data_IF_920112218796
#
_entry.id   IF_920112218796
#
_cell.length_a   1.000
_cell.length_b   1.000
_cell.length_c   1.000
_cell.angle_alpha   90.00
_cell.angle_beta   90.00
_cell.angle_gamma   90.00
#
_symmetry.space_group_name_H-M   'P 1'
#
loop_
_entity.id
_entity.type
_entity.pdbx_description
1 polymer ?
#
# COMPACT_ATOMS: atom_id res chain seq x y z
N UNK A 1 11.21 1.72 -9.45
CA UNK A 1 10.33 0.70 -9.59
C UNK A 1 9.65 0.13 -8.78
N UNK A 2 8.87 -0.25 -8.09
CA UNK A 2 8.18 -1.34 -7.15
C UNK A 2 7.82 -2.59 -7.64
N UNK A 3 8.86 -3.47 -6.45
CA UNK A 3 8.73 -5.06 -7.24
C UNK A 3 7.73 -5.77 -6.81
N UNK A 4 7.37 -7.04 -6.75
CA UNK A 4 6.94 -8.24 -5.96
C UNK A 4 7.54 -8.50 -4.80
N UNK A 5 6.94 -8.41 -3.30
CA UNK A 5 8.49 -9.31 -2.42
C UNK A 5 9.05 -7.87 -1.96
N UNK A 6 8.76 -6.67 -2.35
CA UNK A 6 9.25 -5.27 -1.81
C UNK A 6 7.96 -4.75 -0.75
N UNK A 7 9.34 -3.95 0.18
CA UNK A 7 8.45 -3.41 1.51
C UNK A 7 8.44 -2.17 0.59
N UNK A 8 7.03 -1.77 1.45
CA UNK A 8 6.56 0.03 0.55
C UNK A 8 5.81 0.73 1.88
N UNK A 9 5.64 1.65 2.23
CA UNK A 9 5.23 2.82 2.84
C UNK A 9 3.76 3.71 1.92
N UNK A 10 3.25 4.35 2.72
CA UNK A 10 2.51 4.95 1.84
C UNK A 10 3.26 6.71 2.11
N UNK A 11 3.13 7.32 0.48
CA UNK A 11 3.70 8.88 0.37
C UNK A 11 2.71 9.30 1.05
N UNK A 12 3.51 10.47 2.42
CA UNK A 12 2.55 11.03 2.98
C UNK A 12 1.84 12.29 2.44
N UNK A 13 2.09 12.73 1.36
CA UNK A 13 1.23 13.67 0.50
C UNK A 13 0.03 12.54 -0.25
N UNK A 14 0.30 11.42 -0.07
CA UNK A 14 -1.27 11.14 -0.77
C UNK A 14 -1.61 10.70 0.45
N UNK A 15 -1.30 10.20 1.88
CA UNK A 15 -2.27 9.80 2.77
C UNK A 15 -3.42 10.86 2.74
N UNK A 16 -3.42 12.27 2.64
CA UNK A 16 -4.21 13.29 3.13
C UNK A 16 -5.69 12.87 2.33
N UNK A 17 -5.44 12.25 1.43
CA UNK A 17 -6.66 11.84 0.28
C UNK A 17 -7.06 10.95 0.10
N UNK A 18 -6.39 9.78 1.71
CA UNK A 18 -7.47 8.53 1.91
C UNK A 18 -8.62 9.19 3.25
N UNK A 19 -9.46 8.10 2.93
CA UNK A 19 -10.31 8.37 3.95
C UNK A 19 -9.50 8.27 5.16
N UNK A 20 -10.17 9.18 6.28
CA UNK A 20 -9.90 9.49 7.73
C UNK A 20 -8.75 7.90 8.73
N UNK A 21 -9.88 7.22 8.25
CA UNK A 21 -9.91 5.91 8.97
C UNK A 21 -8.39 4.58 8.46
N UNK A 22 -8.60 5.21 7.15
CA UNK A 22 -7.28 4.38 6.12
C UNK A 22 -6.52 4.87 6.34
N UNK A 23 -5.65 6.51 5.98
CA UNK A 23 -5.07 7.22 6.59
C UNK A 23 -4.52 7.00 7.40
N UNK A 24 -4.94 7.08 8.80
CA UNK A 24 -4.75 6.34 10.39
C UNK A 24 -3.82 4.95 10.09
N UNK A 25 -5.10 4.31 9.54
CA UNK A 25 -3.91 2.62 9.25
C UNK A 25 -3.09 2.76 8.65
N UNK A 26 -2.99 3.44 7.80
CA UNK A 26 -1.73 3.45 7.00
C UNK A 26 -0.54 4.40 7.15
N UNK A 27 -0.88 4.91 8.04
CA UNK A 27 0.32 6.58 8.04
C UNK A 27 1.88 5.46 9.00
N UNK A 28 2.80 5.44 8.24
CA UNK A 28 4.03 5.04 8.11
C UNK A 28 3.82 3.66 8.96
N UNK A 29 2.99 2.89 8.50
CA UNK A 29 3.20 1.38 8.09
C UNK A 29 3.77 0.90 7.05
N UNK A 30 4.36 -0.33 7.62
CA UNK A 30 4.79 -1.16 6.46
C UNK A 30 4.32 -2.15 5.59
N UNK A 31 4.16 -2.07 4.15
CA UNK A 31 3.29 -2.65 3.36
C UNK A 31 3.96 -3.73 3.09
N UNK A 32 3.69 -5.03 2.64
CA UNK A 32 4.77 -5.86 1.51
C UNK A 32 3.54 -6.34 0.12
N UNK A 33 4.77 -5.78 -0.45
CA UNK A 33 4.09 -6.03 -2.04
C UNK A 33 3.68 -7.92 -2.53
N UNK A 34 2.81 -8.09 -2.68
CA UNK A 34 1.91 -9.24 -3.23
C UNK A 34 1.93 -9.19 -4.21
N UNK A 35 1.53 -8.57 -5.25
CA UNK A 35 1.44 -8.30 -6.85
C UNK A 35 1.37 -6.82 -7.22
N UNK A 36 2.01 -6.68 -8.63
CA UNK A 36 2.01 -5.68 -9.68
C UNK A 36 1.14 -5.88 -10.90
N UNK A 37 0.06 -5.08 -11.06
CA UNK A 37 -0.72 -5.42 -12.34
C UNK A 37 -1.59 -4.62 -12.87
N UNK A 38 -1.70 -4.84 -13.93
CA UNK A 38 -2.50 -3.78 -14.69
C UNK A 38 -4.00 -3.82 -14.77
N UNK A 39 -5.01 -3.51 -14.40
CA UNK A 39 -6.38 -3.96 -14.32
C UNK A 39 -6.58 -3.89 -16.01
N UNK A 40 -7.93 -5.35 -16.35
CA UNK A 40 -8.42 -4.94 -17.44
C UNK A 40 -9.14 -3.98 -17.93
N UNK A 41 -8.50 -3.02 -19.09
CA UNK A 41 -9.19 -1.88 -19.58
C UNK A 41 -8.28 -0.53 -18.92
N UNK A 42 -7.27 -1.02 -17.92
CA UNK A 42 -7.03 0.10 -17.20
C UNK A 42 -5.51 0.84 -17.64
N UNK A 43 -5.11 1.73 -17.43
CA UNK A 43 -3.90 2.57 -17.90
C UNK A 43 -2.73 2.65 -16.90
N UNK A 44 -3.57 2.39 -15.69
CA UNK A 44 -2.47 2.67 -14.58
C UNK A 44 -2.26 1.60 -14.01
N UNK A 45 -0.76 1.44 -13.42
CA UNK A 45 -1.00 -0.05 -12.91
C UNK A 45 -0.72 0.23 -11.61
N UNK A 46 -1.00 -0.88 -10.56
CA UNK A 46 -2.03 -0.90 -9.31
C UNK A 46 -1.48 -1.90 -8.58
N UNK A 47 -0.45 -2.45 -7.27
CA UNK A 47 -0.02 -2.88 -6.55
C UNK A 47 -0.67 -3.15 -5.23
N UNK A 48 -1.12 -4.67 -5.30
CA UNK A 48 -1.89 -5.53 -4.24
C UNK A 48 -0.37 -5.38 -2.77
N UNK A 49 -0.92 -4.78 -1.89
CA UNK A 49 0.45 -4.48 -0.89
C UNK A 49 -0.78 -5.53 0.90
N UNK A 50 -0.10 -6.35 1.33
CA UNK A 50 -0.01 -6.47 2.59
C UNK A 50 0.34 -5.65 3.54
N UNK A 51 -0.55 -4.86 4.71
CA UNK A 51 -0.27 -4.01 5.17
C UNK A 51 -0.35 -4.76 7.00
N UNK A 52 1.18 -4.77 7.47
CA UNK A 52 1.25 -5.62 8.79
C UNK A 52 0.63 -5.14 9.71
N UNK A 53 -0.50 -5.78 10.67
CA UNK A 53 -0.95 -5.62 12.04
C UNK A 53 0.37 -4.83 12.87
N UNK A 54 -0.25 -3.94 13.47
CA UNK A 54 0.88 -3.12 14.45
C UNK A 54 0.89 -3.51 15.66
N UNK A 55 -0.72 -3.74 16.51
CA UNK A 55 -0.48 -4.57 17.18
C UNK A 55 -1.24 -6.29 17.10
N UNK A 56 -0.58 -6.81 18.19
CA UNK A 56 -1.18 -8.17 17.55
C UNK A 56 -2.99 -9.11 18.23
N UNK A 57 -3.56 -8.01 18.50
CA UNK A 57 -4.96 -7.92 18.44
C UNK A 57 -5.35 -7.75 17.05
N UNK A 58 -4.77 -7.20 16.27
CA UNK A 58 -5.22 -6.28 15.22
C UNK A 58 -4.69 -7.69 13.74
N UNK A 59 -5.44 -7.48 12.44
CA UNK A 59 -5.54 -8.44 11.59
C UNK A 59 -4.56 -7.40 10.62
N UNK A 60 -3.51 -8.04 9.94
CA UNK A 60 -3.34 -7.99 8.68
C UNK A 60 -4.57 -7.06 7.43
N UNK A 61 -4.35 -6.71 7.09
CA UNK A 61 -5.19 -5.71 5.45
C UNK A 61 -4.05 -5.91 4.65
N UNK A 62 -5.10 -6.45 3.28
CA UNK A 62 -4.65 -6.82 2.11
C UNK A 62 -5.46 -5.57 1.45
N UNK A 63 -4.79 -4.28 0.56
CA UNK A 63 -5.50 -3.49 -0.44
C UNK A 63 -4.36 -3.14 -1.08
N UNK A 64 -5.19 -3.05 -2.79
CA UNK A 64 -5.11 -2.00 -3.57
C UNK A 64 -4.86 -0.63 -3.93
N UNK A 65 -3.44 -0.46 -4.16
CA UNK A 65 -3.28 1.05 -4.82
C UNK A 65 -2.70 1.52 -5.42
N UNK A 66 -2.61 2.54 -6.20
CA UNK A 66 -1.53 3.21 -7.41
C UNK A 66 -0.32 2.78 -7.17
N UNK A 67 0.58 2.79 -7.94
CA UNK A 67 2.20 2.40 -7.64
C UNK A 67 2.48 4.19 -7.33
N UNK A 68 1.87 5.13 -8.10
CA UNK A 68 2.07 6.14 -7.50
C UNK A 68 2.05 6.78 -6.76
N UNK A 69 1.21 6.00 -5.21
CA UNK A 69 0.99 6.50 -4.15
C UNK A 69 2.08 5.86 -2.90
N UNK A 70 2.64 4.54 -3.52
CA UNK A 70 3.55 4.23 -2.80
C UNK A 70 4.99 4.62 -2.80
N UNK A 71 5.81 4.48 -1.78
CA UNK A 71 7.34 4.96 -1.57
C UNK A 71 7.90 3.49 -1.28
N UNK A 72 9.01 2.74 -2.39
CA UNK A 72 9.35 1.50 -1.75
C UNK A 72 10.67 1.98 -0.18
N UNK A 73 10.68 1.39 0.32
CA UNK A 73 11.58 1.39 1.77
C UNK A 73 12.44 0.32 1.49
N UNK A 74 14.04 0.98 1.63
CA UNK A 74 15.04 -0.04 1.43
C UNK A 74 15.43 -0.80 2.89
#
# INVERSE_FOLDING_TARGET
MIKVKQTVQFRRSQIQYLKPEIGRLLDRRKGYVLDVFVPLGGTKSLVKVRWIARRPTENDVTMEHPIEDLEAIA
#
